data_IF_765057290815
#
_entry.id   IF_765057290815
#
_cell.length_a   1.000
_cell.length_b   1.000
_cell.length_c   1.000
_cell.angle_alpha   90.00
_cell.angle_beta   90.00
_cell.angle_gamma   90.00
#
_symmetry.space_group_name_H-M   'P 1'
#
loop_
_entity.id
_entity.type
_entity.pdbx_description
1 polymer ?
#
# COMPACT_ATOMS: atom_id res chain seq x y z
N UNK A 1 26.81 -7.65 12.53
CA UNK A 1 26.06 -8.62 13.28
C UNK A 1 25.00 -8.77 11.96
N UNK A 2 24.50 -9.99 11.11
CA UNK A 2 24.17 -10.32 10.12
C UNK A 2 22.82 -11.35 10.16
N UNK A 3 23.05 -12.25 11.03
CA UNK A 3 22.18 -13.20 11.37
C UNK A 3 20.89 -13.04 12.23
N UNK A 4 21.41 -11.72 13.11
CA UNK A 4 20.07 -11.85 13.97
C UNK A 4 19.11 -10.58 13.33
N UNK A 5 18.98 -10.10 12.31
CA UNK A 5 18.23 -9.27 11.59
C UNK A 5 17.55 -10.44 10.65
N UNK A 6 17.81 -11.34 10.18
CA UNK A 6 17.18 -12.53 9.31
C UNK A 6 16.53 -13.31 9.94
N UNK A 7 16.90 -13.83 11.63
CA UNK A 7 15.77 -14.53 12.38
C UNK A 7 14.70 -13.55 12.75
N UNK A 8 14.59 -12.29 13.06
CA UNK A 8 13.69 -11.08 13.45
C UNK A 8 12.53 -11.25 12.26
N UNK A 9 13.67 -11.12 10.49
CA UNK A 9 12.32 -11.42 9.68
C UNK A 9 11.47 -12.50 9.51
N UNK A 10 12.32 -13.50 9.20
CA UNK A 10 11.55 -14.92 9.59
C UNK A 10 10.46 -15.03 10.24
N UNK A 11 10.37 -14.59 11.70
CA UNK A 11 9.33 -14.24 12.80
C UNK A 11 8.33 -13.59 12.20
N UNK A 12 8.47 -11.86 11.78
CA UNK A 12 7.84 -11.04 11.10
C UNK A 12 6.89 -11.65 9.75
N UNK A 13 7.43 -12.26 8.66
CA UNK A 13 7.19 -13.10 7.33
C UNK A 13 5.66 -14.05 8.18
N UNK A 14 6.74 -15.10 9.61
CA UNK A 14 5.62 -16.05 9.85
C UNK A 14 4.23 -15.25 10.74
N UNK A 15 4.25 -14.46 10.98
CA UNK A 15 3.50 -13.90 11.93
C UNK A 15 2.51 -13.36 10.87
N UNK A 16 2.72 -12.47 10.33
CA UNK A 16 2.03 -11.87 8.97
C UNK A 16 1.31 -13.00 7.79
N UNK A 17 2.06 -13.97 7.50
CA UNK A 17 1.24 -15.00 7.12
C UNK A 17 -0.42 -15.38 8.06
N UNK A 18 0.08 -15.68 9.21
CA UNK A 18 -0.96 -16.23 9.72
C UNK A 18 -1.80 -15.37 10.21
N UNK A 19 -1.26 -13.68 10.13
CA UNK A 19 -2.66 -12.83 10.37
C UNK A 19 -3.15 -12.58 9.29
N UNK A 20 -2.64 -12.62 8.11
CA UNK A 20 -3.52 -11.97 6.69
C UNK A 20 -4.87 -12.80 6.55
N UNK A 21 -5.24 -14.06 6.61
CA UNK A 21 -6.77 -14.59 7.09
C UNK A 21 -7.16 -13.98 8.03
N UNK A 22 -6.76 -13.49 8.73
CA UNK A 22 -7.85 -12.96 9.98
C UNK A 22 -8.42 -11.22 9.79
N UNK A 23 -8.05 -11.05 8.87
CA UNK A 23 -8.15 -9.38 8.62
C UNK A 23 -9.49 -9.45 7.54
N UNK A 24 -10.72 -8.87 7.99
CA UNK A 24 -11.97 -9.01 7.32
C UNK A 24 -12.00 -7.73 6.38
N UNK A 25 -11.88 -8.00 5.04
CA UNK A 25 -11.21 -6.91 4.29
C UNK A 25 -12.70 -5.96 4.12
N UNK A 26 -13.17 -5.46 4.99
CA UNK A 26 -14.36 -4.83 5.17
C UNK A 26 -13.63 -3.87 6.23
N UNK A 27 -13.25 -4.22 7.36
CA UNK A 27 -12.49 -3.87 8.69
C UNK A 27 -11.51 -3.23 8.21
N UNK A 28 -10.63 -4.23 7.87
CA UNK A 28 -9.20 -4.06 7.78
C UNK A 28 -8.94 -3.55 6.23
N UNK A 29 -7.56 -2.50 6.65
CA UNK A 29 -6.64 -2.42 4.97
C UNK A 29 -5.31 -3.07 4.57
N UNK A 30 -5.70 -4.30 5.23
CA UNK A 30 -4.13 -4.89 4.80
C UNK A 30 -3.26 -5.23 6.05
N UNK A 31 -1.79 -5.47 5.44
CA UNK A 31 -1.28 -5.64 6.50
C UNK A 31 0.70 -5.52 6.07
N UNK A 32 1.46 -4.99 6.63
CA UNK A 32 2.85 -4.82 6.04
C UNK A 32 3.56 -5.23 7.40
N UNK A 33 5.23 -5.54 6.67
CA UNK A 33 6.27 -5.96 7.60
C UNK A 33 6.83 -4.39 7.45
N UNK A 34 7.42 -3.74 8.75
CA UNK A 34 8.50 -2.97 8.61
C UNK A 34 9.29 -3.73 9.42
N UNK A 35 10.62 -3.81 8.98
CA UNK A 35 11.80 -4.82 9.09
C UNK A 35 12.52 -4.37 10.41
N UNK A 36 12.40 -2.77 10.10
CA UNK A 36 13.38 -1.65 10.43
C UNK A 36 12.87 -1.46 12.61
N UNK A 37 11.34 -0.94 12.36
CA UNK A 37 10.74 -1.09 13.52
C UNK A 37 10.61 -2.47 14.19
N UNK A 38 10.35 -3.44 13.43
CA UNK A 38 10.62 -5.00 13.84
C UNK A 38 9.22 -5.29 14.61
N UNK A 39 8.08 -4.49 13.44
CA UNK A 39 6.78 -4.65 13.72
C UNK A 39 6.08 -5.35 12.57
N UNK A 40 4.64 -5.81 12.44
CA UNK A 40 4.22 -6.21 11.94
C UNK A 40 2.79 -5.26 11.84
N UNK A 41 2.97 -4.34 10.82
CA UNK A 41 1.65 -3.08 10.64
C UNK A 41 0.33 -3.31 9.97
N UNK A 42 -0.53 -3.25 11.12
CA UNK A 42 -1.77 -3.79 10.68
C UNK A 42 -2.97 -2.34 10.53
N UNK A 43 -2.64 -2.24 8.99
CA UNK A 43 -3.99 -1.21 9.07
C UNK A 43 -5.50 -1.61 9.31
N UNK A 44 -6.24 -0.41 10.04
CA UNK A 44 -7.49 -0.79 10.71
C UNK A 44 -8.34 0.19 10.14
N UNK A 45 -9.70 0.23 9.65
CA UNK A 45 -10.40 1.03 9.35
C UNK A 45 -11.96 0.82 10.46
N UNK A 46 -11.98 -0.34 10.65
CA UNK A 46 -12.99 -0.48 12.15
C UNK A 46 -12.15 -0.96 13.70
N UNK A 47 -11.92 0.55 14.59
CA UNK A 47 -11.01 -0.24 15.54
C UNK A 47 -11.66 -1.33 16.65
N UNK A 48 -13.27 -0.39 16.62
CA UNK A 48 -13.61 -2.52 17.32
C UNK A 48 -13.29 -3.38 17.01
N UNK A 49 -12.58 -3.96 16.04
CA UNK A 49 -12.17 -4.65 15.31
C UNK A 49 -10.56 -5.48 15.98
N UNK A 50 -10.12 -4.30 16.80
CA UNK A 50 -8.65 -4.53 17.07
C UNK A 50 -8.58 -5.90 18.13
N UNK A 51 -9.63 -5.98 18.88
CA UNK A 51 -9.48 -7.20 20.17
C UNK A 51 -10.10 -8.29 19.24
N UNK A 52 -10.54 -8.78 18.21
CA UNK A 52 -10.81 -9.90 17.53
C UNK A 52 -9.42 -10.33 16.84
N UNK A 53 -8.30 -9.42 16.77
CA UNK A 53 -6.79 -9.84 16.67
C UNK A 53 -6.09 -10.25 17.59
N UNK A 54 -6.46 -9.23 18.60
CA UNK A 54 -5.68 -9.34 20.13
C UNK A 54 -5.67 -10.56 20.88
N UNK A 55 -6.98 -11.15 20.51
CA UNK A 55 -7.76 -12.41 21.57
C UNK A 55 -7.56 -13.17 20.72
N UNK A 56 -7.13 -13.49 19.29
CA UNK A 56 -7.11 -14.94 18.28
C UNK A 56 -5.93 -15.86 19.40
N UNK A 57 -6.29 -17.05 19.57
CA UNK A 57 -4.58 -17.98 19.93
C UNK A 57 -3.39 -17.90 19.35
N UNK A 58 -4.14 -17.61 17.79
CA UNK A 58 -3.11 -18.23 16.54
C UNK A 58 -2.06 -16.81 17.03
N UNK A 59 -2.32 -15.68 17.28
CA UNK A 59 -1.38 -14.27 17.36
C UNK A 59 -0.71 -14.03 18.41
N UNK A 60 -0.81 -15.46 19.45
CA UNK A 60 -0.57 -14.97 21.19
C UNK A 60 0.66 -14.85 20.81
N UNK A 61 1.77 -15.83 19.98
CA UNK A 61 3.15 -15.79 20.45
C UNK A 61 3.65 -14.16 19.38
N UNK A 62 3.10 -13.53 18.42
CA UNK A 62 3.37 -12.33 17.98
C UNK A 62 2.77 -10.97 18.26
N UNK A 63 2.38 -10.79 19.56
CA UNK A 63 1.45 -9.87 19.93
C UNK A 63 2.53 -8.63 20.31
N UNK A 64 3.34 -8.76 20.37
CA UNK A 64 4.65 -7.75 20.78
C UNK A 64 5.03 -7.11 19.48
N UNK A 65 4.77 -8.12 18.14
CA UNK A 65 5.00 -7.29 16.94
C UNK A 65 4.17 -6.62 16.52
N UNK A 66 2.68 -6.91 16.33
CA UNK A 66 1.91 -6.51 15.96
C UNK A 66 1.52 -4.62 16.37
N UNK A 67 1.04 -4.21 15.61
CA UNK A 67 1.39 -2.08 15.60
C UNK A 67 -0.35 -2.17 14.96
N UNK A 68 -1.47 -1.63 15.52
CA UNK A 68 -2.66 -0.88 14.74
C UNK A 68 -2.19 0.32 14.08
N UNK A 69 -2.50 0.91 12.77
CA UNK A 69 -2.68 2.12 12.44
C UNK A 69 -4.11 2.09 11.66
N UNK A 70 -4.65 3.38 12.14
CA UNK A 70 -6.18 3.48 11.90
C UNK A 70 -5.81 3.96 10.02
N UNK A 71 -6.91 3.69 9.26
CA UNK A 71 -6.55 3.85 7.70
C UNK A 71 -8.01 4.45 7.46
N UNK A 72 -8.05 5.09 6.65
CA UNK A 72 -9.76 4.90 5.80
C UNK A 72 -9.96 4.42 4.28
N UNK A 73 -8.84 3.46 3.88
CA UNK A 73 -9.41 2.58 2.92
C UNK A 73 -9.36 1.09 3.49
N UNK A 74 -10.48 0.27 3.78
CA UNK A 74 -10.65 -0.87 3.93
C UNK A 74 -10.05 -1.96 2.66
N UNK A 75 -9.47 -3.31 2.59
CA UNK A 75 -9.34 -3.61 1.60
C UNK A 75 -10.56 -4.21 0.52
N UNK A 76 -11.30 -4.84 0.95
CA UNK A 76 -12.35 -4.22 0.00
C UNK A 76 -12.60 -3.27 -1.35
N UNK A 77 -12.43 -2.14 -0.84
CA UNK A 77 -12.25 -0.87 -1.40
C UNK A 77 -11.21 -0.57 -2.42
N UNK A 78 -10.07 -1.13 -1.82
CA UNK A 78 -8.94 -1.16 -2.43
C UNK A 78 -8.46 -2.33 -3.47
N UNK A 79 -9.42 -3.29 -3.55
CA UNK A 79 -9.08 -4.53 -4.47
C UNK A 79 -10.31 -3.90 -5.46
N UNK A 80 -11.52 -3.19 -4.90
CA UNK A 80 -12.57 -3.28 -6.08
C UNK A 80 -11.87 -2.25 -7.10
N UNK A 81 -11.34 -0.73 -6.35
CA UNK A 81 -10.57 0.01 -7.02
C UNK A 81 -9.64 -0.26 -7.79
N UNK A 82 -8.34 -1.27 -7.41
CA UNK A 82 -7.84 -1.61 -7.98
C UNK A 82 -8.43 -2.80 -9.61
N UNK A 83 -9.15 -3.54 -9.23
CA UNK A 83 -9.60 -4.47 -10.20
C UNK A 83 -10.44 -3.33 -11.45
N UNK A 84 -10.79 -1.93 -11.01
CA UNK A 84 -11.80 -1.35 -11.87
C UNK A 84 -10.43 -0.34 -12.56
N UNK A 85 -9.88 -0.30 -12.19
CA UNK A 85 -8.09 0.50 -13.04
C UNK A 85 -7.58 -0.08 -13.59
N UNK A 86 -7.52 -1.76 -13.35
CA UNK A 86 -6.76 -2.73 -13.90
C UNK A 86 -7.91 -2.86 -15.72
N UNK A 87 -9.30 -2.99 -15.28
CA UNK A 87 -9.89 -2.37 -16.53
C UNK A 87 -10.08 -1.66 -17.22
N UNK A 88 -10.08 -0.37 -16.72
CA UNK A 88 -9.53 0.95 -17.37
C UNK A 88 -8.22 0.78 -18.28
N UNK A 89 -7.38 0.18 -17.36
CA UNK A 89 -6.09 0.00 -18.32
C UNK A 89 -5.94 -0.71 -19.77
N UNK A 90 -7.16 -1.49 -19.63
CA UNK A 90 -7.37 -2.50 -20.81
C UNK A 90 -8.20 -1.55 -21.98
N UNK A 91 -9.28 -0.37 -21.42
CA UNK A 91 -9.96 -0.16 -22.25
C UNK A 91 -8.79 1.09 -23.11
N UNK A 92 -8.33 1.83 -22.50
CA UNK A 92 -7.30 2.92 -23.28
C UNK A 92 -6.07 2.47 -23.71
N UNK A 93 -5.69 0.54 -23.80
CA UNK A 93 -4.94 0.08 -24.42
C UNK A 93 -3.03 0.40 -23.33
N UNK A 94 -3.38 0.80 -21.93
CA UNK A 94 -2.49 1.11 -21.43
C UNK A 94 -1.23 0.08 -21.24
N UNK A 95 0.10 0.34 -21.47
CA UNK A 95 1.05 -0.54 -21.55
C UNK A 95 2.00 0.08 -20.53
N UNK A 96 3.33 -1.13 -20.50
CA UNK A 96 4.29 -0.49 -19.64
C UNK A 96 4.17 0.45 -18.65
N UNK A 97 3.16 -0.40 -17.28
CA UNK A 97 2.78 0.16 -16.29
C UNK A 97 2.23 -1.26 -15.70
N UNK A 98 2.27 -0.89 -13.99
CA UNK A 98 2.28 -1.93 -13.16
C UNK A 98 1.25 -0.90 -11.82
N UNK A 99 -0.08 -1.62 -11.40
CA UNK A 99 -1.02 -1.54 -10.63
C UNK A 99 -0.49 -2.35 -9.71
N UNK A 100 -0.44 -1.69 -8.61
CA UNK A 100 0.17 -2.04 -6.78
C UNK A 100 -0.98 -1.77 -5.56
N UNK A 101 -1.37 -2.61 -4.92
CA UNK A 101 -1.90 -2.18 -3.39
C UNK A 101 -0.43 -2.16 -2.57
N UNK A 102 -0.16 -0.80 -2.03
CA UNK A 102 0.55 -0.35 -0.74
C UNK A 102 -0.09 -0.25 0.19
N UNK A 103 0.00 -1.34 1.31
CA UNK A 103 -0.90 -1.23 2.09
C UNK A 103 0.65 -0.88 3.18
N UNK A 104 1.16 0.01 2.66
CA UNK A 104 2.04 1.04 3.71
C UNK A 104 1.92 2.35 3.42
N UNK A 105 0.60 3.16 2.72
CA UNK A 105 0.29 3.69 2.29
C UNK A 105 -0.89 3.76 2.07
N UNK A 106 -1.93 3.04 2.56
CA UNK A 106 -3.09 2.75 2.02
C UNK A 106 -3.83 2.61 0.64
N UNK A 107 -3.10 2.81 -0.10
CA UNK A 107 -2.75 2.98 -1.80
C UNK A 107 -2.94 2.48 -2.60
N UNK A 108 -3.55 2.85 -4.03
CA UNK A 108 -3.41 1.93 -4.89
C UNK A 108 -1.85 2.72 -5.90
N UNK A 109 -0.94 2.30 -6.35
CA UNK A 109 0.28 2.80 -7.27
C UNK A 109 -0.03 2.59 -8.41
N UNK A 110 0.12 3.30 -9.64
CA UNK A 110 0.63 3.08 -10.64
C UNK A 110 2.16 3.40 -10.91
N UNK A 111 2.74 2.59 -11.12
CA UNK A 111 4.37 2.70 -11.56
C UNK A 111 4.20 2.88 -13.28
N UNK A 112 4.73 3.72 -13.44
CA UNK A 112 4.93 3.85 -15.13
C UNK A 112 6.73 3.95 -15.25
N UNK A 113 6.52 2.85 -16.37
CA UNK A 113 8.10 2.48 -16.93
C UNK A 113 8.36 3.97 -17.48
N UNK A 114 9.96 4.23 -18.19
CA UNK A 114 10.81 5.26 -18.32
C UNK A 114 10.19 6.12 -19.70
N UNK A 115 9.18 5.87 -20.26
CA UNK A 115 8.57 6.65 -21.24
C UNK A 115 6.73 6.01 -21.13
N UNK A 116 5.89 5.58 -19.92
CA UNK A 116 4.91 5.30 -20.15
C UNK A 116 4.07 6.64 -19.95
N UNK A 117 4.31 8.15 -19.57
CA UNK A 117 3.21 8.72 -19.14
C UNK A 117 2.63 9.30 -20.11
N UNK A 118 3.33 9.72 -21.10
CA UNK A 118 2.63 10.46 -22.26
C UNK A 118 1.56 9.33 -23.38
N UNK A 119 1.98 7.74 -23.05
CA UNK A 119 1.57 6.79 -24.15
C UNK A 119 0.13 6.53 -23.01
N UNK A 120 -0.06 6.46 -21.68
CA UNK A 120 -0.98 6.21 -21.37
C UNK A 120 -1.59 7.76 -20.45
N UNK A 121 -1.47 8.49 -20.84
CA UNK A 121 -1.99 9.82 -20.40
C UNK A 121 -3.54 9.95 -20.26
N UNK A 122 -4.13 9.18 -21.81
CA UNK A 122 -5.81 8.97 -21.02
C UNK A 122 -6.32 8.23 -19.74
N UNK A 123 -5.78 7.58 -19.84
CA UNK A 123 -5.79 6.21 -18.91
C UNK A 123 -5.44 7.14 -17.55
N UNK A 124 -4.36 8.05 -17.46
CA UNK A 124 -3.56 8.10 -16.36
C UNK A 124 -4.76 9.77 -15.29
N UNK A 125 -5.56 10.28 -16.99
CA UNK A 125 -6.04 11.77 -16.36
C UNK A 125 -7.61 11.02 -15.78
N UNK A 126 -8.13 10.01 -16.19
CA UNK A 126 -9.22 9.49 -16.03
C UNK A 126 -9.09 8.66 -14.59
N UNK A 127 -8.08 8.25 -14.37
CA UNK A 127 -7.92 7.08 -12.84
C UNK A 127 -7.71 8.44 -12.13
N UNK A 128 -7.13 9.54 -11.90
CA UNK A 128 -6.65 10.47 -11.05
C UNK A 128 -8.20 10.90 -11.08
N UNK A 129 -9.06 11.12 -11.90
CA UNK A 129 -10.49 11.85 -11.26
C UNK A 129 -11.49 11.21 -10.88
N UNK A 130 -11.05 9.48 -11.04
CA UNK A 130 -11.80 8.58 -10.28
C UNK A 130 -11.63 8.77 -8.99
N UNK A 131 -10.37 8.27 -8.82
CA UNK A 131 -9.82 7.97 -7.94
C UNK A 131 -8.61 8.76 -7.21
N UNK A 132 -8.84 10.16 -7.07
CA UNK A 132 -7.84 11.23 -6.43
C UNK A 132 -7.16 10.91 -5.18
N UNK A 133 -7.62 9.98 -4.06
CA UNK A 133 -7.47 9.79 -2.69
C UNK A 133 -6.55 8.53 -2.64
N UNK A 134 -7.30 7.20 -3.78
CA UNK A 134 -6.88 6.26 -3.74
C UNK A 134 -5.98 6.15 -4.12
N UNK A 135 -5.38 6.71 -5.49
CA UNK A 135 -4.09 6.64 -6.47
C UNK A 135 -3.16 7.55 -6.22
N UNK A 136 -1.89 6.90 -6.30
CA UNK A 136 -0.63 7.47 -6.53
C UNK A 136 0.36 6.95 -7.91
N UNK A 137 0.82 8.26 -8.42
CA UNK A 137 1.29 7.63 -9.80
C UNK A 137 3.05 8.35 -9.71
N UNK A 138 3.46 7.35 -10.48
CA UNK A 138 4.86 6.88 -10.01
C UNK A 138 5.59 6.45 -11.79
N UNK A 139 6.46 7.68 -11.84
CA UNK A 139 7.45 7.74 -13.08
C UNK A 139 8.80 7.06 -12.89
N UNK A 140 9.43 6.07 -13.27
CA UNK A 140 10.53 5.34 -13.16
C UNK A 140 11.73 6.30 -14.01
N UNK A 141 11.08 6.89 -14.89
CA UNK A 141 11.98 7.30 -15.72
C UNK A 141 13.00 8.64 -14.89
N UNK A 142 12.32 9.13 -14.09
CA UNK A 142 13.02 10.61 -13.91
C UNK A 142 13.55 10.38 -12.41
N UNK A 143 13.22 9.17 -11.48
CA UNK A 143 13.46 9.37 -10.14
C UNK A 143 12.99 10.33 -9.76
N UNK A 144 11.50 10.58 -9.97
CA UNK A 144 10.75 12.13 -9.77
C UNK A 144 9.39 11.73 -9.34
N UNK A 145 9.01 12.01 -8.31
CA UNK A 145 7.59 11.45 -7.30
C UNK A 145 7.28 12.89 -7.45
N UNK A 146 5.92 12.49 -8.36
CA UNK A 146 5.05 13.75 -8.75
C UNK A 146 4.07 14.12 -7.49
N UNK A 147 4.23 14.78 -6.37
CA UNK A 147 3.48 14.88 -5.59
C UNK A 147 2.28 16.09 -5.74
N UNK A 148 1.02 15.61 -6.42
CA UNK A 148 -0.36 16.71 -6.21
C UNK A 148 -0.70 16.47 -4.92
N UNK A 149 0.15 17.32 -3.71
CA UNK A 149 -1.18 17.47 -2.75
C UNK A 149 -1.70 18.75 -3.72
N UNK A 150 -3.27 18.27 -3.56
CA UNK A 150 -4.10 19.00 -3.52
C UNK A 150 -4.34 19.61 -2.19
N UNK A 151 -3.05 20.22 -1.77
CA UNK A 151 -3.59 21.43 -0.71
C UNK A 151 -2.15 22.66 -0.62
N UNK A 152 -2.47 23.66 -1.44
CA UNK A 152 -2.25 24.87 -0.94
C UNK A 152 -0.72 25.30 -0.76
N UNK A 153 0.29 25.01 -1.08
CA UNK A 153 1.75 26.03 -1.65
C UNK A 153 2.46 25.59 -2.21
N UNK A 154 3.37 26.63 -2.94
CA UNK A 154 4.48 26.47 -3.61
C UNK A 154 5.58 25.98 -3.06
N UNK A 155 6.21 24.63 -2.89
CA UNK A 155 7.79 24.48 -2.67
C UNK A 155 7.52 23.00 -3.24
N UNK A 156 8.10 22.53 -4.26
CA UNK A 156 8.75 20.79 -4.12
C UNK A 156 9.91 20.85 -3.33
N UNK A 157 9.24 19.57 -2.27
CA UNK A 157 10.13 18.98 -1.77
C UNK A 157 10.25 17.89 -1.91
N UNK A 158 11.60 17.58 -2.40
CA UNK A 158 12.17 16.36 -2.98
C UNK A 158 12.73 15.44 -1.85
N UNK A 159 12.18 13.90 -1.86
CA UNK A 159 13.27 13.16 -0.74
C UNK A 159 13.86 12.23 -1.70
N UNK A 160 15.14 12.00 -1.91
CA UNK A 160 16.25 11.21 -2.62
C UNK A 160 15.09 9.87 -1.69
N UNK A 161 15.72 8.66 -2.26
CA UNK A 161 15.28 7.04 -2.02
C UNK A 161 17.18 7.15 -1.92
N UNK A 162 17.40 6.84 -0.41
CA UNK A 162 18.69 6.42 -0.14
C UNK A 162 18.87 4.95 -1.05
N UNK A 163 20.06 4.34 -1.68
CA UNK A 163 20.53 3.18 -2.18
C UNK A 163 20.10 2.01 -1.33
#
# INVERSE_FOLDING_TARGET
ELPGLLANEEILIKGNRLLTPLLDESSFGGSYIDIKANKININIVDSSKENDIMSNPVMEEYLNLLSFKKVSNSLDKLNTALNELHNMAKRYNATNLTLSNEYEFNKIIVYLNVNGYEKNKAFIDNAEKIYPNLLHIVNKAENKISFNLSSSSSALKTRDIEK
#
